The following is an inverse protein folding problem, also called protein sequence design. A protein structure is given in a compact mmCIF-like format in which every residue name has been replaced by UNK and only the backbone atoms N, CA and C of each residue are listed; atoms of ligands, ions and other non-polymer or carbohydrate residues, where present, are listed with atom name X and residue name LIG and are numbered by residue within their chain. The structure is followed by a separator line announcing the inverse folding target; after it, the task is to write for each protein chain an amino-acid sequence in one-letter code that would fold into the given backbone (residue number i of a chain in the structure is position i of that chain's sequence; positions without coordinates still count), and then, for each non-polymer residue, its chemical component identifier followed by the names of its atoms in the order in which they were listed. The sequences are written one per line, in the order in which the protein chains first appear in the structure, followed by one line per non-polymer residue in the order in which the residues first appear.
data_IF_270272463315
#
_entry.id   IF_270272463315
#
_cell.length_a   1.000
_cell.length_b   1.000
_cell.length_c   1.000
_cell.angle_alpha   90.00
_cell.angle_beta   90.00
_cell.angle_gamma   90.00
#
_symmetry.space_group_name_H-M   'P 1'
#
loop_
_entity.id
_entity.type
_entity.pdbx_description
1 polymer ?
#
# COMPACT_ATOMS: atom_id res chain seq x y z
N UNK A 1 -37.99 13.67 -43.57
CA UNK A 1 -38.73 14.63 -42.68
C UNK A 1 -38.27 14.97 -41.16
N UNK A 2 -36.76 15.54 -41.28
CA UNK A 2 -36.57 17.16 -40.92
C UNK A 2 -37.27 17.77 -39.70
N UNK A 3 -36.99 18.16 -38.50
CA UNK A 3 -36.67 19.24 -38.26
C UNK A 3 -35.89 19.18 -37.06
N UNK A 4 -34.59 19.22 -36.44
CA UNK A 4 -34.21 20.19 -35.68
C UNK A 4 -34.62 20.75 -33.88
N UNK A 5 -33.62 20.73 -33.60
CA UNK A 5 -33.05 21.62 -32.19
C UNK A 5 -33.67 22.01 -31.11
N UNK A 6 -32.35 22.17 -30.18
CA UNK A 6 -32.78 22.67 -28.58
C UNK A 6 -31.41 22.49 -27.58
N UNK A 7 -30.13 22.44 -27.69
CA UNK A 7 -29.36 22.85 -26.80
C UNK A 7 -29.54 23.55 -25.51
N UNK A 8 -29.26 23.65 -23.93
CA UNK A 8 -29.57 24.97 -23.32
C UNK A 8 -27.53 24.75 -22.82
N UNK A 9 -27.40 25.59 -22.51
CA UNK A 9 -26.33 26.76 -22.56
C UNK A 9 -26.36 26.56 -20.75
N UNK A 10 -24.81 27.00 -20.44
CA UNK A 10 -24.22 27.09 -18.94
C UNK A 10 -25.05 28.44 -18.60
N UNK A 11 -24.69 28.51 -17.10
CA UNK A 11 -23.97 30.01 -16.46
C UNK A 11 -23.30 30.39 -15.89
N UNK A 12 -22.90 31.68 -16.03
CA UNK A 12 -21.26 31.98 -15.77
C UNK A 12 -22.18 33.43 -14.48
N UNK A 13 -20.82 33.18 -13.51
CA UNK A 13 -22.02 33.66 -12.10
C UNK A 13 -21.84 35.76 -11.91
N UNK A 14 -23.02 35.63 -11.18
CA UNK A 14 -23.29 36.95 -10.92
C UNK A 14 -23.80 37.45 -9.16
N UNK A 15 -23.17 38.22 -9.12
CA UNK A 15 -22.73 38.38 -7.62
C UNK A 15 -23.81 38.58 -6.61
N UNK A 16 -23.77 38.48 -5.19
CA UNK A 16 -24.30 38.50 -4.50
C UNK A 16 -23.79 39.28 -2.64
N UNK A 17 -24.22 39.95 -2.61
CA UNK A 17 -24.06 41.01 -1.40
C UNK A 17 -24.49 40.63 -0.11
N UNK A 18 -23.69 41.20 1.07
CA UNK A 18 -23.77 40.80 2.36
C UNK A 18 -25.42 41.13 2.99
N UNK A 19 -25.98 39.65 4.06
CA UNK A 19 -26.46 40.20 4.84
C UNK A 19 -26.74 39.28 6.37
N UNK A 20 -26.61 39.96 7.16
CA UNK A 20 -26.42 39.35 8.60
C UNK A 20 -26.88 39.63 9.24
N UNK A 21 -28.12 38.51 10.17
CA UNK A 21 -29.08 38.51 11.25
C UNK A 21 -28.36 38.84 12.42
N UNK A 22 -28.90 40.31 13.20
CA UNK A 22 -28.75 41.10 14.49
C UNK A 22 -29.70 40.01 15.23
N UNK A 23 -29.18 40.35 16.15
CA UNK A 23 -29.53 39.85 17.23
C UNK A 23 -29.63 40.80 18.62
N UNK A 24 -30.46 40.90 19.04
CA UNK A 24 -31.40 41.87 20.01
C UNK A 24 -30.62 42.12 21.33
N UNK A 25 -30.03 43.43 21.96
CA UNK A 25 -29.49 43.45 23.53
C UNK A 25 -30.77 43.19 24.38
N UNK A 26 -30.40 43.22 25.62
CA UNK A 26 -31.27 43.44 27.10
C UNK A 26 -30.17 42.89 28.21
N UNK A 27 -29.72 44.95 28.60
CA UNK A 27 -29.31 44.95 29.82
C UNK A 27 -30.63 44.73 30.75
N UNK A 28 -30.79 45.12 32.00
CA UNK A 28 -29.50 45.08 33.15
C UNK A 28 -29.77 45.21 34.63
N UNK A 29 -29.03 44.99 35.60
CA UNK A 29 -29.03 45.30 37.13
C UNK A 29 -30.17 44.38 37.49
N UNK A 30 -29.77 43.51 38.99
CA UNK A 30 -29.11 44.27 40.15
C UNK A 30 -29.49 42.92 41.38
N UNK A 31 -28.41 42.48 42.29
CA UNK A 31 -28.32 41.98 43.06
C UNK A 31 -26.60 42.49 43.71
N UNK A 32 -26.90 42.82 45.15
CA UNK A 32 -25.44 43.34 45.53
C UNK A 32 -25.36 42.32 46.12
N UNK A 33 -24.10 41.62 46.49
CA UNK A 33 -23.66 40.70 47.80
C UNK A 33 -23.46 40.88 49.28
N UNK A 34 -24.14 39.98 50.01
CA UNK A 34 -23.64 39.66 51.47
C UNK A 34 -22.86 39.31 51.74
N UNK A 35 -21.39 39.71 52.36
CA UNK A 35 -20.29 39.77 53.30
C UNK A 35 -19.73 38.76 53.87
N UNK A 36 -18.97 37.60 53.43
CA UNK A 36 -18.33 37.69 54.96
C UNK A 36 -17.51 36.39 55.42
N UNK A 37 -16.78 35.98 55.13
CA UNK A 37 -15.52 35.20 55.69
C UNK A 37 -14.56 35.23 55.11
N UNK A 38 -13.51 35.82 55.51
CA UNK A 38 -12.16 36.20 54.99
C UNK A 38 -11.25 34.82 55.97
N UNK A 39 -10.27 34.29 55.50
CA UNK A 39 -9.33 34.07 56.11
C UNK A 39 -7.80 33.99 55.41
N UNK A 40 -6.76 34.81 55.67
CA UNK A 40 -5.94 35.10 55.04
C UNK A 40 -4.55 34.09 54.76
N UNK A 41 -4.59 34.13 53.35
CA UNK A 41 -3.13 34.05 52.95
C UNK A 41 -2.54 34.98 51.81
N UNK A 42 -1.26 35.46 52.37
CA UNK A 42 0.10 36.14 51.43
C UNK A 42 -0.72 36.74 50.09
N UNK A 43 -0.61 38.47 50.32
CA UNK A 43 -0.16 39.02 49.76
C UNK A 43 1.16 39.11 49.07
N UNK A 44 2.28 38.40 47.88
CA UNK A 44 3.08 38.77 47.24
C UNK A 44 2.68 38.76 45.48
N UNK A 45 1.85 39.26 45.38
CA UNK A 45 1.42 39.38 43.69
C UNK A 45 3.28 40.11 42.79
N UNK A 46 4.07 39.25 42.84
CA UNK A 46 4.92 39.49 41.91
C UNK A 46 4.89 39.60 40.60
N UNK A 47 4.29 41.02 40.02
CA UNK A 47 3.91 41.12 38.48
C UNK A 47 4.81 40.75 37.56
N UNK A 48 5.03 39.65 37.02
CA UNK A 48 5.77 39.15 35.99
C UNK A 48 6.15 40.53 35.20
N UNK A 49 7.52 40.88 34.94
CA UNK A 49 7.61 42.29 33.79
C UNK A 49 7.65 41.93 32.38
N UNK A 50 6.80 42.34 31.69
CA UNK A 50 6.37 42.00 30.22
C UNK A 50 7.60 41.24 29.44
N UNK A 51 9.06 41.20 29.65
CA UNK A 51 9.75 40.95 29.44
C UNK A 51 10.05 39.33 29.96
N UNK A 52 9.59 38.85 30.79
CA UNK A 52 10.03 37.51 31.54
C UNK A 52 8.70 36.80 31.06
N UNK A 53 7.55 37.29 30.88
CA UNK A 53 6.24 36.72 30.17
C UNK A 53 6.63 36.51 29.08
N UNK A 54 7.30 37.20 28.10
CA UNK A 54 7.54 37.15 26.40
C UNK A 54 8.84 35.78 26.53
N UNK A 55 9.45 35.99 26.75
CA UNK A 55 10.81 34.94 27.30
C UNK A 55 10.38 33.82 27.71
N UNK A 56 9.36 33.83 28.83
CA UNK A 56 8.66 32.33 29.26
C UNK A 56 7.39 31.54 27.95
N UNK A 57 6.88 32.44 27.46
CA UNK A 57 6.53 31.83 25.99
C UNK A 57 7.00 31.51 25.04
N UNK A 58 8.12 32.25 24.77
CA UNK A 58 8.99 31.93 23.74
C UNK A 58 9.87 30.18 24.56
N UNK A 59 10.17 30.47 25.56
CA UNK A 59 10.26 28.87 25.70
C UNK A 59 9.61 28.20 25.89
N UNK A 60 8.55 28.34 26.23
CA UNK A 60 7.17 27.20 26.00
C UNK A 60 7.13 26.73 24.36
N UNK A 61 7.21 28.06 23.63
CA UNK A 61 6.79 27.69 21.69
C UNK A 61 8.12 26.67 21.22
N UNK A 62 9.27 26.92 21.99
CA UNK A 62 10.54 26.31 21.44
C UNK A 62 10.89 24.92 22.29
N UNK A 63 9.85 25.02 23.30
CA UNK A 63 9.90 23.36 24.08
C UNK A 63 8.68 22.94 23.33
N UNK A 64 7.43 22.96 22.72
CA UNK A 64 6.85 22.75 21.85
C UNK A 64 6.97 22.29 20.59
N UNK A 65 7.69 22.69 19.87
CA UNK A 65 8.33 22.66 18.76
C UNK A 65 9.42 21.80 18.63
N UNK A 66 10.73 21.52 19.85
CA UNK A 66 11.55 20.63 20.06
C UNK A 66 10.87 19.44 20.60
N UNK A 67 9.60 19.06 21.31
CA UNK A 67 8.92 17.97 21.68
C UNK A 67 8.21 17.49 20.36
N UNK A 68 7.88 18.12 19.50
CA UNK A 68 6.87 17.97 18.06
C UNK A 68 8.03 17.29 17.25
N UNK A 69 9.28 17.80 17.65
CA UNK A 69 10.15 17.45 16.71
C UNK A 69 10.50 15.94 17.20
N UNK A 70 11.37 15.77 18.09
CA UNK A 70 11.46 14.75 19.35
C UNK A 70 10.35 13.77 18.45
N UNK A 71 9.25 14.14 18.29
CA UNK A 71 8.15 13.00 18.94
C UNK A 71 8.04 12.92 17.10
N UNK A 72 8.44 13.69 16.02
CA UNK A 72 8.16 13.59 14.47
C UNK A 72 9.54 12.38 14.47
N UNK A 73 11.09 12.58 15.45
CA UNK A 73 12.28 11.80 14.78
C UNK A 73 11.59 10.51 16.02
N UNK A 74 10.58 9.73 16.55
CA UNK A 74 10.81 9.08 17.43
C UNK A 74 9.65 8.26 17.29
N UNK A 75 8.19 8.78 16.55
CA UNK A 75 7.12 8.24 15.55
C UNK A 75 7.16 7.98 14.66
N UNK A 76 7.98 8.65 13.67
CA UNK A 76 7.94 8.30 11.91
C UNK A 76 6.68 8.92 12.10
N UNK A 77 6.20 9.91 10.37
CA UNK A 77 5.34 9.76 9.67
C UNK A 77 4.22 8.59 9.57
N UNK A 78 3.68 8.17 10.51
CA UNK A 78 2.83 6.57 9.79
C UNK A 78 1.56 7.27 8.94
N UNK A 79 1.89 8.00 8.29
CA UNK A 79 0.76 8.00 6.93
C UNK A 79 0.31 6.69 6.88
N UNK A 80 -1.36 6.67 6.69
CA UNK A 80 -2.22 5.61 6.17
C UNK A 80 -1.55 4.41 4.84
N UNK A 81 -0.23 4.53 4.44
CA UNK A 81 0.33 3.48 3.83
C UNK A 81 1.40 3.41 4.86
N UNK A 82 1.10 1.85 5.62
CA UNK A 82 2.16 1.41 6.31
C UNK A 82 3.61 0.51 5.37
N UNK A 83 4.20 1.74 4.31
CA UNK A 83 5.56 1.36 4.16
C UNK A 83 6.42 2.31 4.46
N UNK A 84 7.45 1.52 4.92
CA UNK A 84 8.59 2.63 5.54
C UNK A 84 9.10 2.30 3.99
N UNK A 85 9.57 3.93 3.80
CA UNK A 85 10.21 3.94 2.38
C UNK A 85 11.44 3.63 1.76
N UNK A 86 11.79 2.19 2.29
CA UNK A 86 12.93 1.46 1.83
C UNK A 86 12.51 1.24 0.52
N UNK A 87 13.02 2.81 -0.46
CA UNK A 87 13.13 2.72 -2.15
C UNK A 87 14.34 1.95 -2.03
N UNK A 88 14.33 0.52 -2.81
CA UNK A 88 15.31 -0.13 -3.57
C UNK A 88 15.92 -0.16 -4.73
N UNK A 89 15.63 1.48 -4.91
CA UNK A 89 16.56 2.16 -5.88
C UNK A 89 17.97 2.70 -5.48
N UNK A 90 18.44 2.28 -3.94
CA UNK A 90 19.36 3.00 -3.45
C UNK A 90 20.97 2.43 -4.00
N UNK A 91 20.08 1.33 -5.02
CA UNK A 91 21.88 0.93 -5.76
C UNK A 91 21.86 2.78 -6.38
N UNK A 92 23.56 2.94 -6.07
CA UNK A 92 24.36 3.87 -7.05
C UNK A 92 23.67 4.03 -8.12
N UNK A 93 23.38 4.84 -9.03
CA UNK A 93 22.88 4.71 -10.44
C UNK A 93 24.00 4.36 -11.30
N UNK A 94 23.79 3.05 -12.44
CA UNK A 94 24.20 2.46 -13.13
C UNK A 94 24.93 3.99 -13.92
N UNK A 95 26.57 4.04 -14.05
CA UNK A 95 27.27 4.46 -15.24
C UNK A 95 26.93 3.75 -16.21
N UNK A 96 26.49 3.64 -17.27
CA UNK A 96 26.05 2.36 -17.86
C UNK A 96 24.60 3.00 -19.29
N UNK A 97 25.51 3.68 -20.25
CA UNK A 97 25.21 4.42 -21.79
C UNK A 97 23.68 4.71 -21.50
N UNK A 98 23.17 5.41 -22.78
CA UNK A 98 22.22 5.79 -23.36
C UNK A 98 21.94 4.70 -24.49
N UNK A 99 21.48 3.89 -23.73
CA UNK A 99 21.17 2.79 -24.46
C UNK A 99 20.00 2.92 -25.66
N UNK A 100 20.82 2.77 -27.14
CA UNK A 100 19.67 2.62 -27.97
C UNK A 100 18.27 2.48 -27.63
N UNK A 101 18.19 1.64 -27.11
CA UNK A 101 16.83 0.94 -26.41
C UNK A 101 16.45 2.19 -25.93
N UNK A 102 16.49 2.45 -25.18
CA UNK A 102 16.46 3.48 -24.16
C UNK A 102 15.47 4.46 -24.99
N UNK A 103 16.41 5.16 -26.31
CA UNK A 103 15.88 6.49 -26.96
C UNK A 103 15.20 5.53 -28.28
N UNK A 104 14.52 4.37 -28.26
CA UNK A 104 13.81 3.92 -29.21
C UNK A 104 12.55 3.33 -28.35
N UNK A 105 12.23 3.29 -27.33
CA UNK A 105 10.89 2.89 -26.62
C UNK A 105 10.21 3.67 -26.88
N UNK A 106 9.01 3.36 -26.91
CA UNK A 106 7.47 4.60 -26.77
C UNK A 106 6.23 3.64 -26.48
N UNK A 107 5.79 4.57 -25.67
CA UNK A 107 4.16 3.73 -25.40
C UNK A 107 3.72 2.75 -26.08
N UNK A 108 3.88 1.68 -25.06
CA UNK A 108 3.39 0.44 -25.43
C UNK A 108 3.96 -1.07 -26.05
N UNK A 109 5.61 -0.12 -25.99
CA UNK A 109 6.81 -1.13 -25.88
C UNK A 109 7.34 -2.03 -24.66
N UNK A 110 7.65 -3.04 -25.09
CA UNK A 110 7.83 -4.19 -23.31
C UNK A 110 9.71 -4.03 -23.63
N UNK A 111 9.71 -3.29 -22.54
CA UNK A 111 11.07 -3.67 -22.06
C UNK A 111 11.63 -4.98 -21.65
N UNK A 112 13.02 -5.61 -21.66
CA UNK A 112 13.96 -6.35 -20.59
C UNK A 112 15.29 -5.98 -20.35
N UNK A 113 15.66 -6.32 -19.26
CA UNK A 113 16.96 -6.12 -18.70
C UNK A 113 17.17 -7.81 -18.13
N UNK A 114 19.05 -8.00 -17.66
CA UNK A 114 19.46 -8.78 -17.08
C UNK A 114 20.02 -8.00 -15.76
N UNK A 115 20.45 -6.73 -15.53
CA UNK A 115 21.10 -6.18 -13.91
C UNK A 115 19.90 -4.93 -14.16
N UNK A 116 19.27 -4.84 -12.83
CA UNK A 116 19.06 -3.56 -12.56
C UNK A 116 19.97 -2.34 -11.79
N UNK A 117 20.93 -3.00 -12.21
CA UNK A 117 22.39 -2.17 -11.97
C UNK A 117 22.79 -1.69 -13.40
N UNK A 118 23.18 -2.68 -14.56
CA UNK A 118 23.30 -1.98 -15.97
C UNK A 118 22.45 -1.66 -16.89
N UNK A 119 20.91 -1.93 -16.57
CA UNK A 119 19.93 -1.34 -17.02
C UNK A 119 20.23 -1.31 -18.67
N UNK A 120 20.91 -2.48 -18.71
CA UNK A 120 20.82 -2.78 -20.50
C UNK A 120 19.76 -3.53 -21.27
N UNK A 121 18.94 -2.22 -21.11
CA UNK A 121 17.54 -2.29 -21.96
C UNK A 121 17.43 -2.91 -23.36
N UNK A 122 16.46 -3.71 -23.24
CA UNK A 122 16.22 -4.65 -24.88
C UNK A 122 14.98 -4.41 -25.31
N UNK A 123 14.29 -4.05 -26.14
CA UNK A 123 13.15 -4.45 -26.66
C UNK A 123 12.93 -5.54 -26.71
N UNK A 124 11.47 -5.44 -26.43
CA UNK A 124 11.29 -7.22 -26.18
C UNK A 124 9.69 -7.19 -27.43
N UNK A 125 8.97 -8.66 -27.91
CA UNK A 125 7.69 -8.28 -27.50
C UNK A 125 7.23 -9.04 -26.24
N UNK A 126 5.86 -8.00 -26.42
CA UNK A 126 4.88 -8.00 -25.10
C UNK A 126 4.17 -9.65 -24.90
N UNK A 127 4.30 -10.29 -25.76
CA UNK A 127 3.56 -11.51 -25.89
C UNK A 127 5.35 -12.49 -25.21
N UNK A 128 6.46 -11.86 -25.30
CA UNK A 128 7.47 -12.48 -24.70
C UNK A 128 7.60 -12.01 -22.79
N UNK A 129 8.21 -12.98 -21.93
CA UNK A 129 8.70 -12.65 -20.84
C UNK A 129 9.31 -11.10 -21.27
N UNK A 130 8.93 -10.08 -19.92
CA UNK A 130 9.00 -8.52 -20.19
C UNK A 130 9.01 -8.40 -18.52
N UNK A 131 9.90 -7.30 -18.30
CA UNK A 131 10.04 -6.50 -17.01
C UNK A 131 9.63 -5.63 -16.78
N UNK A 132 8.96 -4.23 -18.18
CA UNK A 132 8.60 -3.40 -17.90
C UNK A 132 7.59 -3.20 -19.23
N UNK A 133 6.74 -2.36 -19.04
CA UNK A 133 5.78 -2.00 -20.47
C UNK A 133 5.45 -0.42 -20.26
N UNK A 134 6.21 0.17 -21.43
CA UNK A 134 6.37 1.87 -21.36
C UNK A 134 4.93 2.21 -21.73
N UNK A 135 4.56 3.08 -20.25
CA UNK A 135 2.93 3.79 -20.12
C UNK A 135 3.39 5.19 -21.16
N UNK A 136 4.63 5.96 -21.03
CA UNK A 136 4.54 6.90 -21.88
C UNK A 136 6.08 7.53 -21.64
N UNK A 137 6.46 8.33 -22.60
CA UNK A 137 7.93 9.11 -22.68
C UNK A 137 7.55 10.53 -22.43
N UNK A 138 8.55 10.67 -21.28
CA UNK A 138 8.13 12.25 -21.19
C UNK A 138 9.63 13.19 -20.91
N UNK A 139 9.35 13.93 -21.43
CA UNK A 139 10.63 15.02 -21.89
C UNK A 139 10.62 16.33 -21.45
N UNK A 140 11.26 16.06 -20.18
CA UNK A 140 11.72 17.40 -18.96
C UNK A 140 12.11 18.03 -19.60
N UNK A 141 12.53 18.71 -20.59
CA UNK A 141 12.99 19.75 -21.18
C UNK A 141 12.03 20.71 -21.60
N UNK A 142 11.12 20.08 -21.75
CA UNK A 142 9.69 21.33 -21.73
C UNK A 142 9.28 21.64 -20.47
N UNK A 143 9.66 21.33 -19.73
CA UNK A 143 9.07 21.76 -17.82
C UNK A 143 9.80 22.80 -18.10
N UNK A 144 8.85 24.00 -17.51
CA UNK A 144 9.56 25.36 -17.11
C UNK A 144 10.40 25.49 -15.92
N UNK A 145 11.69 25.73 -16.11
CA UNK A 145 12.65 25.94 -15.15
C UNK A 145 14.15 25.65 -15.56
N UNK A 146 14.97 25.68 -14.44
CA UNK A 146 16.66 25.05 -15.02
C UNK A 146 16.63 23.88 -14.63
N UNK A 147 16.15 23.05 -14.28
CA UNK A 147 16.37 22.13 -12.69
C UNK A 147 16.75 20.83 -14.31
N UNK A 148 16.28 20.99 -15.31
CA UNK A 148 16.36 20.08 -16.44
C UNK A 148 17.37 20.86 -17.77
N UNK A 149 17.75 21.91 -17.91
CA UNK A 149 18.08 22.91 -18.79
C UNK A 149 19.20 22.65 -18.88
N UNK A 150 20.16 22.70 -19.97
CA UNK A 150 21.69 22.60 -20.65
C UNK A 150 22.56 22.31 -19.50
N UNK A 151 23.42 21.60 -19.43
CA UNK A 151 24.38 21.42 -18.39
C UNK A 151 24.20 21.29 -16.89
N UNK A 152 22.71 20.96 -16.47
CA UNK A 152 22.14 20.54 -15.22
C UNK A 152 22.63 19.35 -14.96
N UNK A 153 22.74 19.17 -13.42
CA UNK A 153 23.50 18.04 -12.42
C UNK A 153 22.07 16.94 -13.16
N UNK A 154 22.94 15.48 -12.88
CA UNK A 154 22.53 14.69 -12.78
C UNK A 154 21.65 14.20 -11.88
N UNK A 155 19.99 14.21 -11.43
CA UNK A 155 19.25 14.26 -10.58
C UNK A 155 19.65 12.89 -9.48
N UNK A 156 19.43 13.05 -8.33
CA UNK A 156 19.86 11.81 -8.01
C UNK A 156 18.62 11.23 -7.73
N UNK A 157 18.80 10.08 -6.40
CA UNK A 157 17.79 8.82 -6.57
C UNK A 157 16.37 9.67 -5.96
N UNK A 158 16.32 10.31 -5.30
CA UNK A 158 15.18 10.93 -4.57
C UNK A 158 14.20 12.13 -5.48
N UNK A 159 15.20 12.61 -6.30
CA UNK A 159 14.64 13.30 -7.24
C UNK A 159 13.90 12.40 -8.11
N UNK A 160 14.18 11.44 -8.83
CA UNK A 160 13.95 10.53 -9.59
C UNK A 160 12.49 9.95 -9.24
N UNK A 161 12.97 9.38 -8.42
CA UNK A 161 11.56 9.50 -7.49
C UNK A 161 10.37 10.28 -7.44
N UNK A 162 10.68 11.06 -7.16
CA UNK A 162 9.59 12.16 -7.13
C UNK A 162 9.17 12.72 -8.63
N UNK A 163 10.15 12.45 -8.94
CA UNK A 163 9.46 12.79 -11.08
C UNK A 163 8.64 11.48 -11.48
N UNK A 164 9.14 10.41 -10.66
CA UNK A 164 7.85 9.22 -11.54
C UNK A 164 6.67 9.79 -10.38
N UNK A 165 6.59 10.06 -9.32
CA UNK A 165 5.34 10.40 -8.88
C UNK A 165 4.66 11.53 -9.34
N UNK A 166 4.99 12.54 -9.21
CA UNK A 166 5.18 13.70 -10.62
C UNK A 166 4.13 13.15 -11.77
N UNK A 167 4.98 12.42 -12.28
CA UNK A 167 4.61 12.44 -14.23
C UNK A 167 3.97 10.60 -14.49
N UNK A 168 4.73 9.94 -13.94
CA UNK A 168 4.46 8.66 -14.37
C UNK A 168 3.40 7.82 -13.93
N UNK A 169 2.73 8.55 -12.05
CA UNK A 169 1.56 7.85 -11.94
C UNK A 169 0.23 8.24 -13.03
N UNK A 170 -0.13 9.65 -13.30
CA UNK A 170 -0.94 10.88 -14.26
C UNK A 170 -0.74 9.04 -15.76
N UNK A 171 0.16 9.30 -16.11
CA UNK A 171 0.54 9.32 -17.41
C UNK A 171 0.39 6.96 -17.27
N UNK A 172 0.52 6.80 -16.19
CA UNK A 172 -0.23 5.41 -16.37
C UNK A 172 -1.52 4.94 -15.75
N UNK A 173 -1.69 5.63 -15.21
CA UNK A 173 -3.66 5.70 -14.89
C UNK A 173 -4.10 5.95 -16.41
N UNK A 174 -3.53 6.94 -17.26
CA UNK A 174 -4.17 7.45 -18.41
C UNK A 174 -3.89 6.13 -19.23
N UNK A 175 -2.79 5.51 -19.40
CA UNK A 175 -2.70 4.03 -20.30
C UNK A 175 -3.64 3.13 -20.27
N UNK A 176 -3.85 2.54 -18.76
CA UNK A 176 -4.99 1.76 -18.50
C UNK A 176 -6.29 2.25 -18.61
N UNK A 177 -6.64 4.00 -19.00
CA UNK A 177 -7.70 3.96 -19.32
C UNK A 177 -8.70 4.16 -17.74
N UNK A 178 -7.49 4.45 -16.61
CA UNK A 178 -8.21 4.90 -15.37
C UNK A 178 -8.46 3.68 -14.50
N UNK A 179 -7.99 2.03 -15.08
CA UNK A 179 -7.86 1.31 -14.42
C UNK A 179 -6.82 0.74 -13.67
N UNK A 180 -5.81 1.92 -13.44
CA UNK A 180 -4.86 1.78 -12.94
C UNK A 180 -5.07 1.19 -10.82
N UNK A 181 -4.72 0.14 -10.45
CA UNK A 181 -5.07 -0.18 -9.28
C UNK A 181 -4.17 -0.11 -7.97
N UNK A 182 -4.36 1.20 -7.21
CA UNK A 182 -3.50 1.21 -6.76
C UNK A 182 -2.65 0.51 -5.55
N UNK A 183 -3.74 -0.55 -5.35
CA UNK A 183 -2.62 -1.83 -4.82
C UNK A 183 -2.80 -3.04 -5.36
N UNK A 184 -2.66 -2.66 -6.91
CA UNK A 184 -2.49 -3.69 -7.80
C UNK A 184 -1.65 -4.22 -7.77
N UNK A 185 -1.44 -5.26 -8.88
CA UNK A 185 -0.32 -6.34 -8.83
C UNK A 185 1.03 -5.48 -9.73
N UNK A 186 0.74 -4.47 -10.77
CA UNK A 186 1.60 -3.85 -11.38
C UNK A 186 2.31 -2.67 -10.87
N UNK A 187 2.88 -2.05 -10.37
CA UNK A 187 3.59 -0.68 -9.56
C UNK A 187 4.38 0.31 -10.91
N UNK A 188 3.86 1.35 -10.49
CA UNK A 188 4.46 2.55 -11.34
C UNK A 188 5.86 2.52 -11.24
N UNK A 189 6.80 2.05 -12.69
CA UNK A 189 8.16 2.64 -12.72
C UNK A 189 8.30 4.28 -13.29
N UNK A 190 9.43 3.90 -13.50
CA UNK A 190 10.30 5.26 -14.39
C UNK A 190 12.30 4.78 -14.73
N UNK A 191 12.21 4.66 -16.50
CA UNK A 191 13.48 4.32 -16.53
C UNK A 191 14.10 5.77 -17.17
N UNK A 192 15.24 6.72 -16.83
CA UNK A 192 16.10 7.51 -16.91
C UNK A 192 16.92 7.20 -18.05
N UNK A 193 17.37 8.05 -19.36
CA UNK A 193 18.28 8.29 -19.85
C UNK A 193 19.88 7.94 -19.45
N UNK A 194 20.09 7.67 -17.94
CA UNK A 194 21.69 7.58 -17.45
C UNK A 194 22.33 8.93 -17.25
N UNK A 195 23.44 8.99 -16.44
CA UNK A 195 24.21 10.38 -16.24
C UNK A 195 24.79 10.31 -17.85
N UNK A 196 25.25 9.45 -18.91
CA UNK A 196 25.66 9.48 -20.59
C UNK A 196 24.99 10.41 -20.87
N UNK A 197 23.28 9.93 -21.10
CA UNK A 197 22.36 10.69 -21.79
C UNK A 197 21.82 11.64 -21.17
N UNK A 198 21.80 11.97 -19.97
CA UNK A 198 21.68 13.34 -19.39
C UNK A 198 22.66 14.38 -20.23
N UNK A 199 24.64 13.97 -19.94
CA UNK A 199 25.38 14.94 -20.48
C UNK A 199 25.08 15.39 -21.78
N UNK A 200 24.56 14.36 -22.67
CA UNK A 200 24.23 14.59 -23.80
C UNK A 200 23.25 15.17 -24.16
N UNK A 201 22.27 15.70 -23.47
CA UNK A 201 21.18 16.23 -23.43
C UNK A 201 19.84 15.90 -23.84
N UNK A 202 20.08 13.86 -22.91
CA UNK A 202 18.70 13.28 -23.38
C UNK A 202 17.70 14.21 -22.11
N UNK A 203 16.86 14.55 -22.13
CA UNK A 203 16.09 14.66 -20.40
C UNK A 203 14.84 14.10 -20.83
N UNK A 204 14.84 12.90 -21.66
CA UNK A 204 13.05 11.85 -21.31
C UNK A 204 13.57 10.90 -20.78
N UNK A 205 12.46 11.13 -19.97
CA UNK A 205 12.28 9.54 -18.95
C UNK A 205 11.07 8.45 -19.40
N UNK A 206 11.24 7.51 -19.60
CA UNK A 206 10.26 6.01 -19.75
C UNK A 206 9.42 5.91 -18.50
N UNK A 207 8.22 6.68 -18.72
CA UNK A 207 6.97 5.90 -17.44
C UNK A 207 6.89 4.77 -18.15
N UNK A 208 6.58 3.53 -16.65
CA UNK A 208 5.89 2.32 -17.38
C UNK A 208 5.16 1.65 -16.22
N UNK A 209 4.97 0.21 -16.00
CA UNK A 209 4.61 -0.89 -15.41
C UNK A 209 5.57 -1.53 -15.14
N UNK A 210 5.44 -2.60 -13.96
CA UNK A 210 6.25 -3.53 -13.91
C UNK A 210 5.70 -4.40 -12.47
N UNK A 211 6.17 -5.46 -12.13
CA UNK A 211 5.92 -6.27 -10.98
C UNK A 211 7.10 -6.20 -10.69
N UNK A 212 7.20 -5.88 -8.69
CA UNK A 212 8.31 -5.54 -8.24
C UNK A 212 8.64 -6.32 -6.68
N UNK A 213 9.40 -6.77 -6.30
CA UNK A 213 9.84 -7.47 -4.90
C UNK A 213 8.82 -6.55 -4.10
N UNK A 214 8.73 -7.00 -2.56
CA UNK A 214 8.32 -6.00 -1.44
C UNK A 214 9.40 -4.99 -1.25
N UNK A 215 10.55 -5.47 -1.51
CA UNK A 215 11.81 -4.13 -1.74
C UNK A 215 12.07 -3.62 -3.14
N UNK A 216 10.66 -2.96 -3.52
CA UNK A 216 10.58 -2.65 -5.33
C UNK A 216 11.18 -2.92 -6.30
N UNK A 217 12.27 -4.06 -6.06
CA UNK A 217 13.13 -4.11 -7.48
C UNK A 217 12.24 -5.02 -8.51
N UNK A 218 12.56 -4.52 -9.72
CA UNK A 218 11.57 -4.89 -11.00
C UNK A 218 12.38 -6.25 -11.88
N UNK A 219 12.40 -7.66 -11.03
CA UNK A 219 12.79 -8.55 -10.66
C UNK A 219 12.24 -9.80 -11.81
N UNK A 220 10.52 -9.19 -11.23
CA UNK A 220 9.30 -10.41 -11.75
C UNK A 220 9.25 -10.14 -13.02
N UNK A 221 9.39 -11.00 -14.33
CA UNK A 221 8.78 -11.14 -15.71
C UNK A 221 7.43 -11.31 -15.45
N UNK A 222 7.05 -10.54 -16.74
CA UNK A 222 5.14 -10.50 -16.90
C UNK A 222 5.38 -11.29 -18.37
N UNK A 223 3.88 -11.62 -18.82
CA UNK A 223 3.95 -11.49 -19.81
C UNK A 223 2.40 -11.44 -20.53
N UNK A 224 2.09 -10.96 -22.00
CA UNK A 224 1.14 -10.39 -21.89
C UNK A 224 0.99 -8.79 -21.60
N UNK A 225 0.21 -7.87 -22.50
CA UNK A 225 0.25 -6.36 -22.29
C UNK A 225 -0.48 -6.51 -20.55
N UNK A 226 0.00 -5.16 -20.02
CA UNK A 226 -0.38 -4.87 -19.32
C UNK A 226 -2.19 -3.99 -18.72
N UNK A 227 -2.07 -3.83 -20.03
CA UNK A 227 -3.59 -3.61 -20.16
C UNK A 227 -4.74 -4.02 -20.44
N UNK A 228 -4.32 -5.41 -20.73
CA UNK A 228 -5.40 -6.33 -21.04
C UNK A 228 -5.39 -7.48 -19.57
N UNK A 229 -4.81 -7.55 -19.39
CA UNK A 229 -4.01 -7.79 -17.50
C UNK A 229 -4.96 -7.45 -16.15
N UNK A 230 -5.12 -8.38 -15.40
CA UNK A 230 -6.46 -8.01 -14.30
C UNK A 230 -5.40 -7.62 -13.41
N UNK A 231 -5.56 -6.36 -12.91
CA UNK A 231 -4.96 -5.73 -12.07
C UNK A 231 -4.93 -6.47 -10.32
N UNK A 232 -5.46 -7.41 -10.33
CA UNK A 232 -5.74 -8.21 -9.02
C UNK A 232 -4.13 -8.99 -8.70
N UNK A 233 -3.69 -8.31 -7.08
CA UNK A 233 -2.38 -9.18 -6.94
C UNK A 233 -2.45 -10.65 -5.88
N UNK A 234 -2.88 -11.50 -7.24
CA UNK A 234 -2.89 -12.69 -6.96
C UNK A 234 -1.53 -13.62 -7.80
N UNK A 235 -1.63 -14.86 -7.04
CA UNK A 235 -1.04 -16.32 -7.78
C UNK A 235 -1.26 -16.72 -7.86
N UNK A 236 -0.54 -17.79 -8.97
CA UNK A 236 -1.47 -19.15 -9.17
C UNK A 236 -1.25 -20.25 -7.82
N UNK A 237 -2.44 -20.95 -7.79
CA UNK A 237 -1.82 -22.51 -6.72
C UNK A 237 -1.29 -22.85 -6.48
N UNK A 238 -0.61 -23.08 -5.64
CA UNK A 238 0.84 -23.97 -5.60
C UNK A 238 2.02 -23.07 -5.21
N UNK A 239 1.90 -21.32 -5.46
CA UNK A 239 2.92 -21.08 -5.61
C UNK A 239 3.21 -20.39 -3.89
N UNK A 240 4.57 -20.80 -3.72
CA UNK A 240 4.86 -20.20 -2.54
C UNK A 240 5.95 -18.87 -2.71
N UNK A 241 5.27 -17.67 -1.57
CA UNK A 241 5.92 -16.55 -1.86
C UNK A 241 6.88 -16.55 -1.18
N UNK A 242 8.01 -16.07 -1.42
CA UNK A 242 9.34 -15.83 -0.27
C UNK A 242 9.31 -14.69 0.63
N UNK A 243 10.47 -15.50 1.63
CA UNK A 243 10.33 -14.40 3.01
C UNK A 243 12.01 -13.44 3.22
N UNK A 244 11.66 -12.54 3.98
CA UNK A 244 12.72 -11.92 4.48
C UNK A 244 12.65 -10.83 5.69
N UNK A 245 13.22 -11.54 6.64
CA UNK A 245 12.86 -10.42 7.99
C UNK A 245 11.19 -10.72 8.43
N UNK A 246 10.70 -11.89 8.65
CA UNK A 246 9.35 -11.91 8.94
C UNK A 246 7.92 -11.50 8.04
N UNK A 247 8.97 -10.36 7.02
CA UNK A 247 7.71 -10.34 5.81
C UNK A 247 7.83 -11.16 4.87
N UNK A 248 6.82 -10.72 3.92
CA UNK A 248 6.55 -11.32 2.71
C UNK A 248 7.56 -10.88 1.47
N UNK A 249 8.44 -11.24 0.52
CA UNK A 249 9.00 -10.67 -0.33
C UNK A 249 8.05 -10.34 -1.44
N UNK A 250 6.78 -10.65 -1.50
CA UNK A 250 5.67 -10.61 -2.67
C UNK A 250 6.57 -11.46 -4.17
N UNK A 251 7.54 -12.34 -4.33
CA UNK A 251 8.11 -12.90 -4.76
C UNK A 251 7.90 -14.59 -4.85
N UNK A 252 7.19 -15.29 -6.00
CA UNK A 252 7.58 -16.87 -6.17
C UNK A 252 9.07 -17.26 -5.89
N UNK A 253 9.03 -18.08 -4.79
CA UNK A 253 9.84 -19.26 -5.24
C UNK A 253 9.59 -20.17 -4.81
N UNK A 254 10.63 -21.35 -5.04
CA UNK A 254 10.13 -22.58 -4.93
C UNK A 254 10.00 -23.10 -3.34
N UNK A 255 8.61 -24.05 -2.97
CA UNK A 255 8.59 -23.97 -1.79
C UNK A 255 9.24 -24.81 -0.91
N UNK A 256 10.44 -25.87 -1.51
CA UNK A 256 11.30 -26.02 -0.36
C UNK A 256 12.17 -24.83 -0.17
N UNK A 257 12.47 -23.84 -0.08
CA UNK A 257 13.09 -22.44 -0.07
C UNK A 257 12.46 -21.86 1.39
N UNK A 258 12.84 -21.10 1.93
CA UNK A 258 12.00 -20.20 3.11
C UNK A 258 10.85 -19.19 2.44
N UNK A 259 9.65 -19.23 2.69
CA UNK A 259 8.77 -18.96 2.59
C UNK A 259 7.60 -18.04 3.09
N UNK A 260 7.02 -17.29 3.36
CA UNK A 260 6.19 -16.41 4.44
C UNK A 260 4.91 -17.47 3.90
N UNK A 261 4.31 -17.74 2.98
CA UNK A 261 2.97 -18.63 2.79
C UNK A 261 2.91 -19.57 1.63
N UNK A 262 2.02 -19.91 0.96
CA UNK A 262 1.31 -20.79 -0.19
C UNK A 262 0.38 -20.11 -0.32
N UNK A 263 0.25 -20.36 -1.85
CA UNK A 263 -1.22 -19.48 -2.21
C UNK A 263 -2.53 -21.54 -2.66
N UNK A 264 -3.37 -21.21 -1.49
CA UNK A 264 -3.66 -22.55 -2.04
C UNK A 264 -5.17 -22.19 -2.93
N UNK A 265 -5.57 -21.29 -3.23
CA UNK A 265 -6.88 -21.02 -4.58
C UNK A 265 -6.60 -18.92 -4.52
N UNK A 266 -7.46 -18.73 -5.77
CA UNK A 266 -8.03 -17.87 -5.98
C UNK A 266 -9.33 -17.34 -5.93
N UNK A 267 -9.49 -16.46 -5.90
CA UNK A 267 -11.00 -15.88 -4.70
C UNK A 267 -11.52 -15.39 -5.82
N UNK A 268 -12.48 -15.22 -7.09
CA UNK A 268 -13.54 -13.91 -7.72
C UNK A 268 -14.62 -13.64 -6.86
N UNK A 269 -13.94 -12.02 -6.25
CA UNK A 269 -15.27 -11.80 -5.40
C UNK A 269 -16.49 -11.05 -6.40
N UNK A 270 -15.83 -10.74 -7.48
CA UNK A 270 -17.05 -10.43 -8.55
C UNK A 270 -18.03 -11.42 -8.71
N UNK A 271 -17.85 -12.60 -8.83
CA UNK A 271 -18.88 -13.55 -8.87
C UNK A 271 -19.98 -13.66 -7.81
N UNK A 272 -19.81 -13.17 -6.49
CA UNK A 272 -20.89 -13.15 -5.48
C UNK A 272 -21.56 -11.52 -5.22
N UNK A 273 -20.84 -10.32 -5.54
CA UNK A 273 -20.34 -9.19 -5.06
C UNK A 273 -20.99 -8.48 -6.39
N UNK A 274 -22.22 -8.45 -6.64
CA UNK A 274 -22.64 -8.00 -7.81
C UNK A 274 -22.77 -6.40 -8.08
N UNK A 275 -22.87 -5.61 -7.26
CA UNK A 275 -23.10 -4.28 -6.90
C UNK A 275 -21.96 -2.96 -6.53
N UNK A 276 -21.76 -2.27 -5.91
CA UNK A 276 -20.41 -1.07 -5.25
C UNK A 276 -19.57 -2.49 -4.41
N UNK A 277 -18.61 -1.70 -4.10
CA UNK A 277 -17.78 -2.15 -3.42
C UNK A 277 -18.41 -2.94 -1.77
N UNK A 278 -18.04 -4.23 -1.71
CA UNK A 278 -18.68 -5.04 -0.60
C UNK A 278 -17.88 -4.59 0.87
N UNK A 279 -18.72 -4.53 2.02
CA UNK A 279 -17.82 -3.93 3.10
C UNK A 279 -16.95 -5.19 3.51
N UNK A 280 -15.95 -4.56 4.38
CA UNK A 280 -14.89 -5.58 4.69
C UNK A 280 -15.43 -7.12 5.17
N UNK A 281 -16.42 -6.63 6.47
CA UNK A 281 -17.20 -7.80 6.98
C UNK A 281 -17.89 -8.64 5.90
N UNK A 282 -18.38 -8.12 5.06
CA UNK A 282 -19.24 -9.22 4.11
C UNK A 282 -18.15 -10.28 3.14
N UNK A 283 -17.01 -9.22 2.93
CA UNK A 283 -15.67 -9.92 2.46
C UNK A 283 -15.22 -11.25 3.13
N UNK A 284 -14.85 -11.10 4.08
CA UNK A 284 -14.32 -11.64 5.47
C UNK A 284 -15.29 -12.84 5.92
N UNK A 285 -16.49 -12.63 5.72
CA UNK A 285 -17.36 -14.07 5.75
C UNK A 285 -17.66 -14.79 4.73
N UNK A 286 -17.93 -14.50 3.09
CA UNK A 286 -17.76 -14.68 2.30
C UNK A 286 -16.34 -15.78 2.02
N UNK A 287 -15.21 -15.05 2.47
CA UNK A 287 -13.43 -15.30 2.20
C UNK A 287 -13.50 -16.30 3.16
N UNK A 288 -14.23 -16.38 3.97
CA UNK A 288 -14.07 -17.68 5.12
C UNK A 288 -14.29 -19.18 4.60
N UNK A 289 -15.81 -18.67 4.08
CA UNK A 289 -16.49 -20.10 3.33
C UNK A 289 -15.75 -20.25 1.91
N UNK A 290 -15.24 -19.28 1.11
CA UNK A 290 -14.44 -20.01 -0.14
C UNK A 290 -13.08 -20.64 0.26
N UNK A 291 -12.03 -19.81 1.22
CA UNK A 291 -11.09 -20.23 2.07
C UNK A 291 -10.90 -21.92 2.67
N UNK A 292 -11.92 -21.77 3.29
CA UNK A 292 -11.79 -22.73 4.20
C UNK A 292 -12.26 -24.29 3.68
N UNK A 293 -13.05 -23.97 2.25
CA UNK A 293 -13.28 -25.34 1.34
C UNK A 293 -12.02 -25.52 0.70
N UNK A 294 -11.44 -24.54 0.01
CA UNK A 294 -9.92 -24.54 -0.71
C UNK A 294 -9.13 -24.89 -0.26
N UNK A 295 -9.09 -24.89 1.32
CA UNK A 295 -7.83 -25.77 2.15
C UNK A 295 -8.19 -27.34 2.56
N UNK A 296 -9.66 -27.50 2.56
CA UNK A 296 -10.01 -29.25 2.43
C UNK A 296 -9.79 -29.74 1.17
N UNK A 297 -9.93 -28.73 0.35
CA UNK A 297 -9.28 -29.23 -1.28
C UNK A 297 -8.08 -29.47 -1.51
N UNK A 298 -7.28 -28.65 -1.11
CA UNK A 298 -5.84 -28.16 -1.40
C UNK A 298 -4.88 -29.19 -0.70
N UNK A 299 -5.25 -29.25 1.07
CA UNK A 299 -4.38 -29.99 2.06
C UNK A 299 -5.17 -31.74 2.08
N UNK A 300 -6.35 -31.67 1.58
CA UNK A 300 -6.64 -33.03 2.20
C UNK A 300 -7.53 -33.57 3.29
N UNK A 301 -8.15 -31.92 3.67
CA UNK A 301 -8.81 -31.98 5.15
C UNK A 301 -8.36 -31.12 6.21
N UNK A 302 -9.30 -30.20 6.71
CA UNK A 302 -8.85 -29.35 7.91
C UNK A 302 -8.21 -29.52 9.22
N UNK A 303 -7.94 -31.25 9.71
CA UNK A 303 -7.10 -31.36 10.74
C UNK A 303 -5.58 -31.14 10.07
N UNK A 304 -5.25 -31.59 9.22
CA UNK A 304 -4.13 -31.35 8.45
C UNK A 304 -3.54 -29.80 8.76
N UNK A 305 -4.34 -28.48 8.73
CA UNK A 305 -4.26 -27.33 9.47
C UNK A 305 -3.28 -27.31 10.90
N UNK A 306 -4.06 -27.80 11.85
CA UNK A 306 -4.18 -28.18 13.03
C UNK A 306 -3.09 -28.52 13.15
N UNK A 307 -2.65 -30.19 12.80
CA UNK A 307 -1.59 -30.63 12.60
C UNK A 307 -0.43 -29.95 12.24
N UNK A 308 -0.33 -29.42 11.40
CA UNK A 308 1.29 -28.71 10.75
C UNK A 308 1.31 -27.35 11.68
N UNK A 309 0.05 -27.06 12.46
CA UNK A 309 0.28 -25.45 13.39
C UNK A 309 0.01 -24.51 12.29
N UNK A 310 -0.12 -24.82 11.18
CA UNK A 310 -1.02 -23.62 9.82
C UNK A 310 -1.94 -23.16 10.12
N UNK A 311 -2.15 -21.86 9.43
CA UNK A 311 -3.58 -21.21 9.26
C UNK A 311 -4.05 -20.91 7.85
N UNK A 312 -5.40 -20.62 7.67
CA UNK A 312 -5.90 -20.13 6.76
C UNK A 312 -6.04 -18.61 6.67
N UNK A 313 -5.69 -17.58 5.74
CA UNK A 313 -5.69 -16.03 5.65
C UNK A 313 -5.60 -15.44 4.46
N UNK A 314 -6.66 -14.51 4.59
CA UNK A 314 -6.76 -13.52 3.00
C UNK A 314 -6.46 -12.27 3.18
N UNK A 315 -6.55 -11.54 2.22
CA UNK A 315 -6.79 -9.91 2.41
C UNK A 315 -7.98 -9.58 2.08
N UNK A 316 -8.58 -8.51 2.64
CA UNK A 316 -9.28 -7.61 1.87
C UNK A 316 -8.84 -6.80 0.93
N UNK A 317 -10.00 -6.53 -0.06
CA UNK A 317 -10.27 -5.74 -1.21
C UNK A 317 -10.30 -4.44 -0.94
N UNK A 318 -9.74 -3.41 -1.06
CA UNK A 318 -10.52 -1.80 -0.80
C UNK A 318 -11.14 -1.49 -2.16
N UNK A 319 -11.76 -0.36 -1.39
CA UNK A 319 -13.03 -0.09 -2.19
C UNK A 319 -11.93 1.11 -3.77
N UNK A 320 -11.04 1.24 -3.76
CA UNK A 320 -10.42 2.03 -5.13
C UNK A 320 -10.32 0.64 -5.89
N UNK A 321 -9.52 -0.62 -5.65
CA UNK A 321 -9.26 -1.51 -6.39
C UNK A 321 -10.58 -2.17 -7.01
N UNK A 322 -11.90 -2.46 -6.29
CA UNK A 322 -13.04 -2.63 -6.91
C UNK A 322 -13.56 -1.75 -8.22
N UNK A 323 -13.87 -0.51 -7.49
CA UNK A 323 -14.03 0.61 -8.59
C UNK A 323 -13.15 0.92 -9.92
N UNK A 324 -11.73 0.20 -9.91
CA UNK A 324 -10.80 0.10 -11.21
C UNK A 324 -11.06 -1.19 -11.47
N UNK A 325 -11.70 -2.24 -11.01
CA UNK A 325 -11.83 -3.47 -11.90
C UNK A 325 -10.90 -4.49 -11.17
N UNK A 326 -10.19 -4.54 -10.21
CA UNK A 326 -9.54 -5.44 -9.25
C UNK A 326 -10.66 -6.27 -8.29
N UNK A 327 -11.16 -7.38 -8.57
CA UNK A 327 -11.75 -8.46 -7.87
C UNK A 327 -11.59 -9.73 -7.48
N UNK A 328 -9.98 -10.02 -7.11
CA UNK A 328 -9.87 -11.49 -7.41
C UNK A 328 -8.93 -11.12 -5.76
N UNK A 329 -9.03 -12.24 -4.90
CA UNK A 329 -8.33 -12.25 -3.91
C UNK A 329 -7.34 -13.86 -3.77
N UNK A 330 -6.55 -13.73 -3.01
CA UNK A 330 -5.85 -15.32 -2.54
C UNK A 330 -6.36 -15.88 -1.18
N UNK A 331 -6.66 -17.28 -1.16
CA UNK A 331 -6.79 -17.88 -0.18
C UNK A 331 -5.29 -18.48 0.17
N UNK A 332 -4.69 -18.00 1.07
CA UNK A 332 -3.31 -18.16 1.85
C UNK A 332 -3.23 -18.99 2.95
N UNK A 333 -2.13 -20.07 2.77
CA UNK A 333 -1.98 -21.11 3.97
C UNK A 333 -0.05 -20.78 4.63
N UNK A 334 -0.30 -20.60 6.04
CA UNK A 334 0.98 -20.39 6.27
C UNK A 334 0.95 -20.27 8.31
N UNK A 335 2.07 -19.56 8.49
CA UNK A 335 1.57 -19.37 10.31
C UNK A 335 2.51 -18.09 10.18
N UNK A 336 1.70 -17.05 10.92
CA UNK A 336 1.59 -15.92 11.74
C UNK A 336 2.57 -15.93 12.91
N UNK A 337 3.81 -15.01 13.12
CA UNK A 337 4.52 -14.75 14.12
C UNK A 337 4.03 -13.54 14.79
N UNK A 338 4.96 -12.95 15.73
CA UNK A 338 4.82 -11.71 16.17
C UNK A 338 5.12 -10.66 15.60
N UNK A 339 6.03 -10.44 15.01
CA UNK A 339 7.01 -9.60 13.75
C UNK A 339 6.11 -9.98 12.51
N UNK A 340 5.06 -10.88 11.88
CA UNK A 340 4.74 -10.95 10.36
C UNK A 340 4.34 -12.67 10.63
N UNK A 341 5.49 -13.30 9.75
CA UNK A 341 5.43 -14.42 9.63
C UNK A 341 5.95 -15.43 9.90
N UNK A 342 5.92 -16.90 10.49
CA UNK A 342 7.17 -17.57 10.51
C UNK A 342 7.55 -18.21 9.33
N UNK A 343 8.91 -18.45 9.31
CA UNK A 343 9.55 -19.08 7.95
C UNK A 343 8.86 -20.52 8.19
N UNK A 344 8.48 -20.65 6.80
CA UNK A 344 7.67 -21.96 6.24
C UNK A 344 9.35 -23.11 4.90
N UNK A 345 9.65 -24.09 5.45
CA UNK A 345 10.76 -24.88 4.63
C UNK A 345 9.43 -26.26 4.45
N UNK A 346 9.19 -26.07 2.78
CA UNK A 346 8.34 -27.52 2.40
C UNK A 346 6.83 -26.81 1.85
N UNK A 347 6.34 -27.23 1.06
CA UNK A 347 5.21 -27.31 1.01
C UNK A 347 3.98 -27.84 1.60
N UNK A 348 2.99 -27.20 2.07
CA UNK A 348 1.72 -26.98 3.13
C UNK A 348 0.87 -28.50 2.31
N UNK A 349 0.99 -29.20 1.55
CA UNK A 349 1.02 -30.47 0.53
C UNK A 349 1.41 -31.76 1.34
N UNK A 350 2.86 -31.58 1.61
CA UNK A 350 3.78 -32.41 2.47
C UNK A 350 4.44 -32.19 3.40
N UNK A 351 5.25 -32.59 3.57
CA UNK A 351 6.23 -31.98 5.01
C UNK A 351 6.70 -30.65 5.06
N UNK A 352 6.40 -29.86 6.43
CA UNK A 352 6.71 -28.39 6.51
C UNK A 352 7.82 -28.78 7.28
N UNK A 353 8.46 -27.37 7.41
CA UNK A 353 8.90 -27.01 8.81
C UNK A 353 8.88 -25.26 9.54
N UNK A 354 8.51 -25.13 10.35
CA UNK A 354 8.35 -23.85 10.81
C UNK A 354 9.35 -23.45 11.89
N UNK A 355 9.96 -22.75 11.22
CA UNK A 355 11.35 -22.14 12.03
C UNK A 355 12.11 -22.85 12.16
N UNK A 356 12.35 -24.04 11.12
CA UNK A 356 13.34 -24.72 11.14
C UNK A 356 13.01 -26.24 12.24
N UNK A 357 11.67 -26.03 12.10
CA UNK A 357 11.54 -27.15 13.27
C UNK A 357 9.88 -27.67 13.18
N UNK A 358 9.56 -29.17 13.01
CA UNK A 358 8.63 -29.85 12.90
C UNK A 358 7.50 -29.22 13.40
N UNK A 359 6.68 -29.16 13.08
CA UNK A 359 5.08 -28.15 13.66
C UNK A 359 4.75 -29.70 14.68
N UNK A 360 4.46 -28.94 15.55
CA UNK A 360 4.12 -29.42 17.22
C UNK A 360 2.32 -29.02 17.07
N UNK A 361 1.68 -29.95 17.08
CA UNK A 361 -0.04 -29.93 16.71
C UNK A 361 -0.04 -29.20 18.72
N UNK A 362 -1.05 -27.94 18.85
CA UNK A 362 -1.51 -27.77 19.66
C UNK A 362 -1.88 -29.02 20.35
N UNK A 363 -2.04 -28.44 21.91
CA UNK A 363 -2.74 -29.27 22.68
C UNK A 363 -4.05 -29.64 22.33
N UNK A 364 -4.60 -31.00 22.52
CA UNK A 364 -6.23 -31.63 22.45
C UNK A 364 -7.25 -31.19 23.52
N UNK A 365 -7.07 -29.51 23.68
CA UNK A 365 -7.86 -29.24 24.51
C UNK A 365 -9.32 -29.60 23.92
N UNK A 366 -9.59 -31.12 24.01
CA UNK A 366 -11.23 -30.72 23.32
C UNK A 366 -11.94 -29.46 23.86
N UNK A 367 -12.44 -28.87 22.76
CA UNK A 367 -13.38 -27.76 23.17
C UNK A 367 -13.24 -27.31 24.97
N UNK A 368 -12.71 -26.57 25.41
CA UNK A 368 -12.85 -26.45 26.84
C UNK A 368 -14.14 -26.13 27.42
N UNK A 369 -14.76 -27.11 27.93
CA UNK A 369 -15.96 -27.14 28.16
C UNK A 369 -15.62 -26.08 29.14
N UNK A 370 -15.77 -24.96 29.39
CA UNK A 370 -16.41 -24.14 30.97
C UNK A 370 -16.73 -25.34 31.70
N UNK A 371 -15.80 -25.44 32.78
CA UNK A 371 -16.44 -25.99 34.37
C UNK A 371 -17.42 -25.68 34.54
N UNK A 372 -18.88 -26.32 34.51
CA UNK A 372 -20.27 -25.46 34.74
C UNK A 372 -20.09 -24.95 35.93
N UNK A 373 -21.02 -23.65 36.23
CA UNK A 373 -20.74 -22.79 37.22
C UNK A 373 -21.70 -23.93 37.95
N UNK A 374 -21.02 -23.86 39.74
CA UNK A 374 -21.40 -24.45 41.16
C UNK A 374 -22.77 -24.61 40.71
N UNK A 375 -23.37 -25.69 40.57
CA UNK A 375 -24.91 -26.40 40.42
C UNK A 375 -25.29 -26.16 39.36
N UNK A 376 -24.31 -25.92 37.44
CA UNK A 376 -25.30 -26.57 36.83
C UNK A 376 -24.72 -28.12 36.24
N UNK A 377 -25.90 -28.85 35.38
CA UNK A 377 -25.35 -30.23 35.04
C UNK A 377 -24.64 -30.31 33.83
N UNK A 378 -23.70 -30.95 33.99
CA UNK A 378 -22.74 -31.47 32.86
C UNK A 378 -23.41 -31.48 31.12
N UNK A 379 -22.84 -30.14 30.14
CA UNK A 379 -23.51 -30.55 29.07
C UNK A 379 -23.32 -31.97 28.21
N UNK A 380 -24.44 -32.52 27.70
CA UNK A 380 -24.46 -33.88 26.60
C UNK A 380 -23.46 -34.00 25.71
N UNK A 381 -22.52 -34.94 26.07
CA UNK A 381 -21.66 -35.35 25.00
C UNK A 381 -22.63 -35.97 24.02
N UNK A 382 -22.29 -34.98 22.73
CA UNK A 382 -22.74 -35.68 21.67
C UNK A 382 -22.25 -37.09 20.85
N UNK A 383 -23.13 -38.12 20.42
CA UNK A 383 -22.92 -39.43 20.02
C UNK A 383 -21.67 -39.62 19.14
N UNK A 384 -20.63 -40.01 19.12
CA UNK A 384 -19.62 -40.39 18.33
C UNK A 384 -19.84 -40.54 17.16
N UNK A 385 -19.90 -40.14 15.72
CA UNK A 385 -20.12 -40.42 14.93
C UNK A 385 -19.10 -41.10 13.73
#
# INVERSE_FOLDING_TARGET
MSSDDGAPAAPEPGNEESDTPRRRRAGAKRRRPLSGAGNRLGQDGKALHPHRLRWGLLAVAVGAVVAALVTLSISGFRSSHGLEAHDPGSGKPPAGRADAAFGAAKTGDCLTWTSTKTLDLTKVNCADKHLFEVTADIDLSKYPGREFGPGSAFPDSLRFGELRDEHCASAAAAYLGGRLDPRGRFVVGMVNPGEPGWRNGDRTIRCGLQLVSATGSATQQTVGRVRDSDQSRVFDPGTCIGINQNLPTNEPVPCGQPHAYEVMSTVDLGTHFTGGPPANADQDKFMQDECGRAAGDYLGGQDVLINKTLTIFWDNLDARSWLVGSHKLNCLVGKGSQDGFATITGSAKGDVLIDGQAPVPPPSSGRSTPAPLPGAAPAPIPPQR
#
